data_IF_168926259789
#
_entry.id   IF_168926259789
#
_cell.length_a   1.000
_cell.length_b   1.000
_cell.length_c   1.000
_cell.angle_alpha   90.00
_cell.angle_beta   90.00
_cell.angle_gamma   90.00
#
_symmetry.space_group_name_H-M   'P 1'
#
loop_
_entity.id
_entity.type
_entity.pdbx_description
1 polymer ?
#
# COMPACT_ATOMS: atom_id res chain seq x y z
N UNK A 1 6.61 -19.30 -19.95
CA UNK A 1 6.64 -18.98 -18.27
C UNK A 1 7.68 -19.41 -17.54
N UNK A 2 7.70 -19.25 -16.11
CA UNK A 2 9.32 -19.64 -15.32
C UNK A 2 8.62 -21.12 -15.01
N UNK A 3 7.68 -21.65 -15.00
CA UNK A 3 7.66 -22.97 -14.69
C UNK A 3 7.03 -23.63 -15.77
N UNK A 4 7.59 -23.90 -17.01
CA UNK A 4 7.74 -24.17 -17.95
C UNK A 4 6.19 -24.75 -18.94
N UNK A 5 5.30 -23.22 -18.14
CA UNK A 5 4.17 -23.47 -19.22
C UNK A 5 4.87 -22.66 -20.75
N UNK A 6 4.05 -22.92 -21.89
CA UNK A 6 4.46 -22.51 -23.42
C UNK A 6 3.04 -21.56 -23.66
N UNK A 7 2.96 -20.52 -23.75
CA UNK A 7 1.49 -19.67 -23.92
C UNK A 7 2.13 -18.86 -24.95
N UNK A 8 1.54 -18.58 -26.06
CA UNK A 8 1.54 -17.77 -27.26
C UNK A 8 1.53 -16.48 -26.73
N UNK A 9 2.45 -15.15 -26.79
CA UNK A 9 2.41 -13.75 -26.47
C UNK A 9 3.72 -13.30 -27.98
N UNK A 10 2.57 -12.14 -28.80
CA UNK A 10 3.50 -11.75 -29.55
C UNK A 10 3.02 -10.00 -29.49
N UNK A 11 2.61 -9.92 -28.31
CA UNK A 11 2.29 -8.43 -27.80
C UNK A 11 3.70 -7.56 -27.21
N UNK A 12 3.59 -6.37 -27.79
CA UNK A 12 4.74 -5.81 -26.77
C UNK A 12 4.11 -5.21 -25.80
N UNK A 13 5.27 -5.20 -24.56
CA UNK A 13 4.99 -4.20 -23.89
C UNK A 13 4.41 -2.97 -23.57
N UNK A 14 3.33 -2.36 -23.43
CA UNK A 14 2.61 -0.80 -23.38
C UNK A 14 3.46 0.03 -22.49
N UNK A 15 3.60 1.55 -22.73
CA UNK A 15 4.02 1.74 -22.30
C UNK A 15 3.14 3.25 -22.14
N UNK A 16 2.64 3.86 -20.54
CA UNK A 16 1.37 4.59 -20.27
C UNK A 16 1.56 6.16 -20.04
N UNK A 17 2.89 6.32 -19.54
CA UNK A 17 3.80 7.52 -19.36
C UNK A 17 4.98 7.48 -18.77
N UNK A 18 5.67 8.54 -19.14
CA UNK A 18 7.10 9.16 -19.07
C UNK A 18 6.90 10.19 -17.89
N UNK A 19 8.08 10.26 -16.63
CA UNK A 19 8.47 11.44 -15.75
C UNK A 19 9.57 11.26 -16.03
N UNK A 20 10.32 12.62 -15.50
CA UNK A 20 11.49 13.42 -15.54
C UNK A 20 11.51 14.26 -14.00
N UNK A 21 12.43 14.07 -12.95
CA UNK A 21 12.80 14.09 -11.93
C UNK A 21 13.86 15.13 -11.87
N UNK A 22 13.74 16.23 -11.58
CA UNK A 22 15.32 17.00 -11.33
C UNK A 22 15.14 16.89 -10.16
N UNK A 23 16.68 16.26 -9.39
CA UNK A 23 16.49 15.51 -7.84
C UNK A 23 17.19 16.54 -7.21
N UNK A 24 18.38 17.88 -7.40
CA UNK A 24 18.95 19.05 -6.68
C UNK A 24 18.24 19.96 -7.00
N UNK A 25 18.88 21.00 -5.86
CA UNK A 25 18.40 22.40 -5.73
C UNK A 25 18.31 23.49 -7.23
N UNK A 26 19.60 22.76 -7.77
CA UNK A 26 20.11 23.58 -9.23
C UNK A 26 19.60 22.68 -10.33
N UNK A 27 19.12 21.30 -10.43
CA UNK A 27 18.56 20.62 -11.09
C UNK A 27 16.94 21.43 -11.91
N UNK A 28 17.09 21.33 -13.23
CA UNK A 28 15.75 21.17 -13.93
C UNK A 28 15.07 20.44 -15.35
N UNK A 29 14.33 20.72 -15.61
CA UNK A 29 13.57 20.29 -17.04
C UNK A 29 12.44 21.11 -17.42
N UNK A 30 12.68 21.67 -18.58
CA UNK A 30 11.95 22.98 -19.03
C UNK A 30 11.61 23.14 -18.55
N UNK A 31 12.70 24.09 -17.40
CA UNK A 31 12.18 25.31 -16.73
C UNK A 31 11.54 24.64 -14.88
N UNK A 32 11.27 23.95 -15.10
CA UNK A 32 10.64 23.21 -13.76
C UNK A 32 11.28 22.60 -12.66
N UNK A 33 11.86 22.98 -11.69
CA UNK A 33 12.85 22.11 -10.77
C UNK A 33 11.85 21.13 -9.61
N UNK A 34 10.33 20.81 -9.84
CA UNK A 34 9.60 19.51 -9.90
C UNK A 34 9.22 18.40 -10.67
N UNK A 35 9.27 17.69 -10.12
CA UNK A 35 8.97 16.46 -11.21
C UNK A 35 7.39 16.51 -12.10
N UNK A 36 7.63 16.20 -13.32
CA UNK A 36 6.67 16.41 -14.80
C UNK A 36 6.48 15.43 -15.55
N UNK A 37 5.36 15.24 -15.93
CA UNK A 37 5.11 13.71 -16.89
C UNK A 37 5.37 14.82 -18.59
N UNK A 38 6.09 13.52 -19.28
CA UNK A 38 6.36 14.33 -20.32
C UNK A 38 5.25 13.80 -21.28
N UNK A 39 4.98 14.33 -22.23
CA UNK A 39 3.73 13.99 -23.38
C UNK A 39 4.44 12.68 -24.49
N UNK A 40 4.19 11.67 -23.86
CA UNK A 40 4.55 9.84 -24.40
C UNK A 40 4.04 10.28 -25.93
N UNK A 41 4.57 10.00 -27.11
CA UNK A 41 4.14 9.90 -28.38
C UNK A 41 4.17 8.61 -28.87
N UNK A 42 3.23 7.70 -29.28
CA UNK A 42 3.57 6.23 -30.37
C UNK A 42 3.83 6.66 -31.23
N UNK A 43 4.94 5.61 -31.96
CA UNK A 43 5.27 5.33 -32.74
C UNK A 43 4.74 4.19 -33.52
N UNK A 44 4.56 3.96 -34.98
CA UNK A 44 3.83 2.96 -36.14
C UNK A 44 4.01 1.55 -35.84
N UNK A 45 5.67 1.74 -35.45
CA UNK A 45 6.42 0.37 -34.89
C UNK A 45 6.13 0.11 -33.79
N UNK A 46 5.11 0.49 -32.52
CA UNK A 46 4.76 -0.10 -31.38
C UNK A 46 5.83 0.34 -29.83
N UNK A 47 7.27 1.20 -30.56
CA UNK A 47 8.28 2.18 -30.01
C UNK A 47 7.53 3.54 -29.35
N UNK A 48 7.89 4.27 -28.35
CA UNK A 48 7.29 5.17 -28.46
C UNK A 48 8.65 6.78 -28.36
N UNK A 49 8.08 7.79 -28.49
CA UNK A 49 9.04 8.82 -28.49
C UNK A 49 8.84 10.36 -27.21
N UNK A 50 9.23 10.79 -26.74
CA UNK A 50 8.88 12.09 -25.94
C UNK A 50 9.42 13.21 -26.76
N UNK A 51 8.85 15.09 -26.78
CA UNK A 51 9.21 15.75 -27.23
C UNK A 51 10.63 16.51 -26.56
N UNK A 52 11.80 17.03 -27.43
CA UNK A 52 13.12 17.01 -27.08
C UNK A 52 12.56 17.73 -25.23
N UNK A 53 13.41 17.49 -24.85
CA UNK A 53 13.39 18.29 -23.06
C UNK A 53 14.50 18.71 -23.41
N UNK A 54 14.48 20.07 -22.57
CA UNK A 54 15.77 20.81 -22.12
C UNK A 54 15.94 20.48 -20.67
N UNK A 55 17.32 20.47 -20.14
CA UNK A 55 17.94 20.00 -18.63
C UNK A 55 19.45 20.46 -18.55
N UNK A 56 19.21 20.54 -16.88
CA UNK A 56 20.71 20.43 -16.45
C UNK A 56 20.34 20.34 -15.10
N UNK A 57 21.68 19.47 -14.65
CA UNK A 57 21.95 19.12 -13.33
C UNK A 57 21.63 17.38 -13.30
N UNK A 58 21.21 16.96 -11.89
CA UNK A 58 21.02 14.99 -12.06
C UNK A 58 19.53 15.60 -11.75
N UNK A 59 18.88 14.48 -12.90
CA UNK A 59 17.96 14.52 -13.79
C UNK A 59 17.81 12.59 -13.60
N UNK A 60 16.04 12.45 -12.84
CA UNK A 60 16.12 10.47 -12.84
C UNK A 60 14.61 10.55 -14.17
N UNK A 61 14.38 9.37 -13.90
CA UNK A 61 13.04 9.28 -14.85
C UNK A 61 12.48 8.08 -14.39
N UNK A 62 11.05 8.18 -14.96
CA UNK A 62 10.29 7.20 -14.27
C UNK A 62 9.20 6.62 -15.52
N UNK A 63 8.57 5.21 -15.17
CA UNK A 63 7.60 5.17 -15.99
C UNK A 63 6.81 4.34 -15.74
N UNK A 64 5.64 4.40 -16.40
CA UNK A 64 4.40 3.43 -16.44
C UNK A 64 4.57 2.20 -17.59
N UNK A 65 4.55 0.96 -17.49
CA UNK A 65 4.44 -0.22 -18.52
C UNK A 65 3.61 -1.27 -17.21
N UNK A 66 2.75 -2.12 -18.50
CA UNK A 66 2.14 -2.94 -18.50
C UNK A 66 2.79 -4.06 -19.76
N UNK A 67 2.00 -5.30 -19.51
CA UNK A 67 2.65 -6.71 -19.96
C UNK A 67 1.18 -6.74 -20.19
N UNK A 68 0.63 -7.73 -21.41
CA UNK A 68 -0.48 -8.00 -21.72
C UNK A 68 0.11 -9.43 -22.98
N UNK A 69 -0.37 -11.27 -22.09
CA UNK A 69 -0.29 -12.10 -23.13
C UNK A 69 -1.41 -11.98 -24.40
N UNK A 70 -1.55 -12.92 -25.46
CA UNK A 70 -2.57 -12.75 -26.39
C UNK A 70 -3.56 -13.08 -26.45
N UNK A 71 -4.35 -14.38 -26.17
CA UNK A 71 -5.47 -14.68 -25.32
C UNK A 71 -5.72 -14.74 -23.72
N UNK A 72 -4.96 -13.23 -23.09
CA UNK A 72 -5.60 -13.06 -21.91
C UNK A 72 -6.16 -11.52 -22.19
N UNK A 73 -6.83 -11.27 -20.91
CA UNK A 73 -7.62 -10.21 -20.91
C UNK A 73 -7.08 -9.19 -19.35
N UNK A 74 -6.00 -9.94 -18.86
CA UNK A 74 -5.03 -9.35 -17.58
C UNK A 74 -4.08 -8.37 -17.89
N UNK A 75 -4.19 -7.13 -17.44
CA UNK A 75 -2.74 -6.17 -17.61
C UNK A 75 -1.43 -7.28 -16.47
N UNK A 76 -0.76 -7.49 -17.05
CA UNK A 76 0.71 -7.99 -15.82
C UNK A 76 1.53 -7.31 -16.10
N UNK A 77 2.43 -7.35 -14.90
CA UNK A 77 4.01 -6.50 -15.16
C UNK A 77 4.85 -7.24 -15.94
N UNK A 78 5.68 -6.20 -16.18
CA UNK A 78 6.56 -6.44 -17.56
C UNK A 78 8.09 -7.62 -16.86
N UNK A 79 8.69 -7.89 -17.80
CA UNK A 79 10.17 -8.85 -17.43
C UNK A 79 11.36 -7.99 -17.07
N UNK A 80 11.32 -6.86 -17.55
CA UNK A 80 12.73 -6.36 -17.58
C UNK A 80 12.86 -4.93 -17.81
N UNK A 81 12.87 -3.74 -17.08
CA UNK A 81 13.07 -2.68 -17.84
C UNK A 81 14.52 -2.11 -17.90
N UNK A 82 15.57 -1.57 -19.46
CA UNK A 82 16.34 -1.15 -18.93
C UNK A 82 16.74 -0.03 -19.56
N UNK A 83 17.62 1.08 -19.14
CA UNK A 83 17.97 2.35 -19.70
C UNK A 83 19.59 2.38 -20.09
N UNK A 84 19.39 3.50 -21.10
CA UNK A 84 20.86 3.88 -22.13
C UNK A 84 21.15 5.14 -21.66
N UNK A 85 22.25 5.32 -21.69
CA UNK A 85 22.68 6.84 -22.01
C UNK A 85 23.55 6.97 -23.24
N UNK A 86 23.42 7.61 -24.26
CA UNK A 86 24.36 7.67 -25.26
C UNK A 86 24.68 5.96 -25.75
N UNK A 87 23.55 5.10 -26.00
CA UNK A 87 24.13 3.71 -26.43
C UNK A 87 24.66 3.29 -25.10
N UNK A 88 25.40 3.35 -24.04
CA UNK A 88 25.69 3.05 -22.82
C UNK A 88 24.86 2.60 -21.83
N UNK A 89 24.62 1.02 -21.25
CA UNK A 89 23.62 1.07 -20.39
C UNK A 89 24.14 1.28 -18.67
N UNK A 90 22.83 1.89 -18.35
CA UNK A 90 22.67 2.72 -17.41
C UNK A 90 22.15 2.08 -16.11
N UNK A 91 21.29 1.64 -16.14
CA UNK A 91 20.26 0.80 -15.20
C UNK A 91 19.67 0.26 -15.52
N UNK A 92 18.84 -1.15 -14.89
CA UNK A 92 18.34 -2.09 -14.88
C UNK A 92 17.20 -2.45 -13.83
N UNK A 93 16.00 -2.60 -14.15
CA UNK A 93 15.33 -3.53 -13.50
C UNK A 93 14.97 -5.28 -13.57
N UNK A 94 15.18 -5.98 -13.33
CA UNK A 94 14.94 -7.39 -13.72
C UNK A 94 14.25 -7.92 -12.85
N UNK A 95 12.80 -8.22 -13.00
CA UNK A 95 11.95 -8.94 -12.14
C UNK A 95 11.69 -10.64 -12.41
N UNK A 96 12.78 -11.29 -12.88
CA UNK A 96 12.77 -12.52 -12.56
C UNK A 96 12.69 -13.11 -11.52
N UNK A 97 12.98 -12.60 -10.40
CA UNK A 97 13.02 -13.37 -8.79
C UNK A 97 13.07 -11.72 -8.10
N UNK A 98 12.48 -11.84 -7.10
CA UNK A 98 12.80 -11.57 -5.20
C UNK A 98 12.35 -12.16 -4.39
N UNK A 99 13.15 -11.59 -3.14
CA UNK A 99 12.60 -12.19 -2.22
C UNK A 99 11.44 -12.07 -1.47
N UNK A 100 10.72 -12.68 -0.83
CA UNK A 100 9.29 -11.89 -0.04
C UNK A 100 9.62 -10.54 1.08
N UNK A 101 10.76 -11.28 1.74
CA UNK A 101 11.37 -10.30 2.56
C UNK A 101 11.41 -9.17 1.92
N UNK A 102 11.73 -8.74 0.61
CA UNK A 102 11.80 -7.24 0.19
C UNK A 102 10.83 -6.79 -0.17
N UNK A 103 9.79 -7.45 0.10
CA UNK A 103 8.39 -6.87 -0.56
C UNK A 103 7.84 -5.19 0.12
N UNK A 104 8.35 -5.33 1.38
CA UNK A 104 8.45 -3.64 2.18
C UNK A 104 8.87 -2.52 1.18
N UNK A 105 9.70 -2.67 0.27
CA UNK A 105 10.57 -1.84 -0.04
C UNK A 105 10.14 -1.47 -1.60
N UNK A 106 9.09 -2.61 -2.29
CA UNK A 106 8.30 -2.23 -3.23
C UNK A 106 7.78 -0.70 -3.69
N UNK A 107 7.37 0.01 -2.35
CA UNK A 107 6.84 1.23 -1.77
C UNK A 107 7.60 2.45 -2.29
N UNK A 108 9.25 2.16 -2.00
CA UNK A 108 10.68 2.74 -2.50
C UNK A 108 10.50 2.67 -3.68
N UNK A 109 10.48 1.95 -4.57
CA UNK A 109 10.74 1.64 -6.78
C UNK A 109 9.93 2.76 -7.17
N UNK A 110 8.36 2.65 -6.47
CA UNK A 110 7.72 3.57 -6.98
C UNK A 110 7.60 5.25 -6.90
N UNK A 111 7.31 6.34 -7.49
CA UNK A 111 6.72 7.44 -7.26
C UNK A 111 5.32 6.77 -5.89
N UNK A 112 5.95 6.78 -4.88
CA UNK A 112 4.76 7.00 -3.71
C UNK A 112 3.83 7.86 -3.31
N UNK A 113 4.12 9.06 -3.64
CA UNK A 113 3.31 10.68 -3.64
C UNK A 113 2.60 10.03 -5.03
N UNK A 114 2.96 9.93 -6.26
CA UNK A 114 2.38 10.03 -7.01
C UNK A 114 1.07 8.68 -6.97
N UNK A 115 1.51 7.54 -6.55
CA UNK A 115 0.60 6.20 -6.51
C UNK A 115 -0.48 6.54 -5.31
N UNK A 116 -0.30 7.62 -4.34
CA UNK A 116 -1.01 7.99 -3.23
C UNK A 116 -2.07 8.92 -3.89
N UNK A 117 -1.73 10.08 -4.70
CA UNK A 117 -3.00 10.94 -5.22
C UNK A 117 -3.16 10.98 -6.31
N UNK A 118 -2.54 9.83 -6.93
CA UNK A 118 -3.08 9.41 -8.53
C UNK A 118 -3.53 8.22 -9.10
N UNK A 119 -3.17 7.19 -7.82
CA UNK A 119 -3.32 5.79 -8.22
C UNK A 119 -2.27 5.34 -9.30
N UNK A 120 -1.44 5.98 -10.09
CA UNK A 120 -0.73 5.88 -11.03
C UNK A 120 1.13 5.08 -10.14
N UNK A 121 1.48 3.65 -10.50
CA UNK A 121 2.68 3.24 -9.97
C UNK A 121 3.05 3.47 -11.23
N UNK A 122 4.10 4.96 -11.13
CA UNK A 122 5.10 5.13 -12.04
C UNK A 122 6.47 4.83 -11.17
N UNK A 123 7.29 3.54 -11.63
CA UNK A 123 8.77 2.81 -11.46
C UNK A 123 9.52 4.05 -11.55
N UNK A 124 10.42 4.46 -10.87
CA UNK A 124 11.69 5.12 -10.85
C UNK A 124 12.94 4.28 -11.68
N UNK A 125 13.53 5.26 -12.57
CA UNK A 125 14.14 4.21 -13.04
C UNK A 125 15.89 4.90 -12.74
N UNK A 126 15.87 4.96 -11.29
CA UNK A 126 17.01 5.70 -10.78
C UNK A 126 16.71 4.93 -8.96
N UNK A 127 18.12 5.13 -8.47
CA UNK A 127 17.33 4.03 -7.09
C UNK A 127 17.77 4.95 -6.14
N UNK A 128 17.26 5.11 -4.69
CA UNK A 128 17.23 5.97 -3.83
C UNK A 128 16.93 5.28 -2.30
N UNK A 129 17.88 5.03 -1.63
CA UNK A 129 18.21 3.81 -0.30
C UNK A 129 17.57 2.70 -0.53
N UNK A 130 17.73 1.99 -1.93
CA UNK A 130 16.46 1.32 -1.76
C UNK A 130 17.13 -0.39 -2.19
N UNK A 131 16.83 -1.62 -1.56
CA UNK A 131 17.90 -2.50 -1.33
C UNK A 131 17.19 -4.02 -1.80
N UNK A 132 16.26 -3.42 -2.74
CA UNK A 132 15.72 -4.72 -3.92
C UNK A 132 16.54 -4.99 -4.19
N UNK A 133 16.63 -6.51 -4.71
CA UNK A 133 17.73 -7.26 -5.20
C UNK A 133 17.40 -6.69 -6.67
N UNK A 134 16.05 -6.38 -7.33
CA UNK A 134 15.83 -6.66 -9.10
C UNK A 134 16.83 -5.26 -9.47
N UNK A 135 17.10 -4.54 -8.96
CA UNK A 135 18.47 -3.41 -9.42
C UNK A 135 19.26 -4.15 -9.58
N UNK A 136 20.08 -3.88 -11.21
CA UNK A 136 20.83 -4.62 -11.70
C UNK A 136 21.71 -3.24 -12.45
N UNK A 137 23.15 -3.69 -12.67
CA UNK A 137 23.59 -2.81 -13.45
C UNK A 137 23.75 -1.33 -13.05
N UNK A 138 23.98 -0.75 -12.55
CA UNK A 138 23.48 0.76 -11.46
C UNK A 138 24.77 1.68 -11.75
N UNK A 139 25.11 2.14 -12.80
CA UNK A 139 25.25 3.69 -13.11
C UNK A 139 25.49 4.33 -12.62
N UNK A 140 25.63 5.36 -11.60
CA UNK A 140 25.33 6.64 -10.84
C UNK A 140 24.01 6.53 -10.33
N UNK A 141 23.34 5.35 -10.03
CA UNK A 141 22.17 5.08 -9.64
C UNK A 141 21.19 5.10 -10.41
N UNK A 142 21.13 5.15 -12.18
CA UNK A 142 20.39 5.06 -12.91
C UNK A 142 20.07 7.05 -13.09
N UNK A 143 20.49 7.89 -12.43
CA UNK A 143 20.67 9.26 -12.46
C UNK A 143 21.28 9.68 -13.90
N UNK A 144 20.92 10.62 -14.13
CA UNK A 144 21.81 11.41 -15.47
C UNK A 144 22.18 12.60 -15.20
N UNK A 145 23.65 13.07 -15.08
CA UNK A 145 23.97 14.42 -14.89
C UNK A 145 24.57 15.00 -16.62
N UNK A 146 23.24 16.04 -16.54
CA UNK A 146 23.21 16.88 -17.66
C UNK A 146 23.87 18.39 -17.40
N UNK A 147 24.62 18.25 -18.46
CA UNK A 147 25.92 19.62 -18.56
C UNK A 147 25.50 20.84 -19.47
N UNK A 148 25.43 22.13 -19.16
CA UNK A 148 25.32 23.12 -20.08
C UNK A 148 25.69 22.82 -21.79
N UNK A 149 25.10 23.34 -23.19
CA UNK A 149 25.53 23.25 -24.39
C UNK A 149 25.72 21.65 -24.59
N UNK A 150 25.08 20.69 -23.76
CA UNK A 150 25.19 19.46 -24.37
C UNK A 150 24.02 18.76 -24.71
N UNK A 151 24.23 17.55 -25.78
CA UNK A 151 23.51 16.94 -25.85
C UNK A 151 23.25 14.98 -25.70
N UNK A 152 22.24 14.69 -24.91
CA UNK A 152 21.99 13.08 -24.39
C UNK A 152 20.91 12.63 -25.21
N UNK A 153 21.21 11.29 -25.34
CA UNK A 153 19.61 10.46 -26.08
C UNK A 153 19.66 9.31 -24.93
N UNK A 154 18.73 9.72 -24.01
CA UNK A 154 18.04 8.74 -22.87
C UNK A 154 17.32 7.37 -23.52
N UNK A 155 17.33 6.32 -23.88
CA UNK A 155 16.30 5.60 -23.92
C UNK A 155 16.32 4.28 -22.81
N UNK A 156 14.82 4.22 -22.75
CA UNK A 156 14.41 2.70 -22.31
C UNK A 156 13.64 1.64 -23.07
N UNK A 157 14.52 0.79 -22.06
CA UNK A 157 13.93 -0.82 -22.87
C UNK A 157 12.84 -1.46 -22.12
N UNK A 158 11.77 -1.84 -22.55
CA UNK A 158 10.74 -2.50 -21.88
C UNK A 158 11.02 -3.96 -22.59
N UNK A 159 10.68 -5.01 -21.54
CA UNK A 159 10.81 -6.24 -22.37
C UNK A 159 9.83 -6.89 -21.44
N UNK A 160 8.65 -8.12 -22.19
CA UNK A 160 7.83 -9.12 -21.78
C UNK A 160 9.01 -10.39 -21.08
N UNK A 161 7.83 -10.76 -21.23
CA UNK A 161 8.76 -12.70 -20.46
C UNK A 161 9.27 -13.25 -22.02
N UNK A 162 8.99 -12.87 -22.70
CA UNK A 162 9.14 -13.55 -24.20
C UNK A 162 9.94 -12.62 -25.26
N UNK A 163 10.62 -12.09 -24.02
CA UNK A 163 11.29 -11.03 -25.23
C UNK A 163 10.93 -9.68 -26.43
N UNK A 164 9.28 -9.84 -26.41
CA UNK A 164 8.92 -8.98 -27.08
C UNK A 164 9.43 -7.44 -26.59
N UNK A 165 9.59 -6.19 -27.21
CA UNK A 165 10.39 -4.72 -26.84
C UNK A 165 10.02 -3.91 -27.69
N UNK A 166 9.53 -2.61 -26.35
CA UNK A 166 9.28 -1.91 -26.81
C UNK A 166 10.45 -0.59 -26.13
N UNK A 167 10.52 0.41 -27.20
CA UNK A 167 11.38 1.28 -27.18
C UNK A 167 10.90 3.18 -26.47
N UNK A 168 11.80 3.53 -25.50
CA UNK A 168 11.36 5.01 -25.85
C UNK A 168 12.59 5.48 -25.97
N UNK A 169 12.10 6.78 -27.04
CA UNK A 169 14.03 7.59 -27.29
C UNK A 169 13.14 9.09 -26.58
N UNK A 170 14.26 9.71 -25.44
CA UNK A 170 14.50 11.00 -25.23
C UNK A 170 15.53 11.68 -25.68
N UNK A 171 15.35 12.70 -26.34
CA UNK A 171 16.73 13.75 -26.56
C UNK A 171 16.52 14.96 -25.55
N UNK A 172 18.21 15.05 -25.03
CA UNK A 172 17.84 16.04 -23.99
C UNK A 172 18.71 17.11 -24.33
N UNK A 173 18.32 18.19 -24.02
CA UNK A 173 19.70 19.47 -24.63
C UNK A 173 19.82 20.21 -23.22
N UNK A 174 21.31 20.02 -22.54
CA UNK A 174 21.79 20.54 -21.84
C UNK A 174 21.39 22.08 -22.12
N UNK A 175 20.76 23.05 -21.14
CA UNK A 175 20.81 24.42 -21.36
C UNK A 175 20.71 24.50 -19.73
N UNK A 176 21.54 25.39 -19.18
CA UNK A 176 22.09 25.99 -17.68
C UNK A 176 21.16 27.14 -17.79
N UNK A 177 19.53 27.13 -17.14
CA UNK A 177 18.70 28.44 -16.84
C UNK A 177 18.89 29.50 -15.83
N UNK A 178 18.72 30.64 -16.04
CA UNK A 178 18.41 31.22 -13.75
C UNK A 178 17.80 30.27 -13.05
N UNK A 179 17.90 30.19 -11.97
CA UNK A 179 16.91 29.72 -11.68
C UNK A 179 15.53 30.53 -11.08
N UNK A 180 14.63 29.73 -11.54
CA UNK A 180 13.35 30.67 -11.46
C UNK A 180 13.26 30.31 -9.82
N UNK A 181 12.22 30.97 -9.48
CA UNK A 181 12.11 31.44 -7.82
C UNK A 181 11.20 30.12 -7.45
N UNK A 182 11.76 29.21 -6.90
CA UNK A 182 10.67 27.92 -6.72
C UNK A 182 10.45 28.45 -5.23
N UNK A 183 9.44 27.82 -4.98
CA UNK A 183 8.76 27.83 -4.03
C UNK A 183 9.53 27.26 -2.74
N UNK A 184 10.20 27.63 -1.67
CA UNK A 184 10.44 27.19 -0.10
C UNK A 184 10.05 25.64 -0.03
N UNK A 185 10.83 24.88 0.15
CA UNK A 185 9.97 23.58 0.39
C UNK A 185 9.41 23.70 2.01
N UNK A 186 8.32 23.49 2.35
CA UNK A 186 7.63 23.39 3.68
C UNK A 186 8.55 23.38 4.35
N UNK A 187 9.23 24.22 5.49
CA UNK A 187 10.13 23.64 6.58
C UNK A 187 9.33 23.42 8.47
N UNK A 188 8.65 22.01 8.31
CA UNK A 188 8.43 22.25 9.74
C UNK A 188 9.43 22.30 10.86
N UNK A 189 9.26 22.14 12.44
CA UNK A 189 10.09 22.54 13.21
C UNK A 189 10.49 20.82 13.91
N UNK A 190 10.12 19.82 13.15
CA UNK A 190 10.11 18.49 13.01
C UNK A 190 11.10 17.75 12.12
N UNK A 191 12.32 17.62 11.77
CA UNK A 191 13.12 17.00 10.97
C UNK A 191 13.51 16.00 11.22
N UNK A 192 13.15 14.94 10.69
CA UNK A 192 12.84 13.32 10.92
C UNK A 192 14.11 13.17 10.26
N UNK A 193 15.18 12.42 10.74
CA UNK A 193 16.68 11.79 10.67
C UNK A 193 15.93 10.35 10.23
N UNK A 194 16.11 9.68 8.96
CA UNK A 194 16.14 8.29 8.81
C UNK A 194 16.62 6.73 9.55
N UNK A 195 17.59 7.64 10.11
CA UNK A 195 18.83 6.54 11.06
C UNK A 195 18.45 6.56 12.41
N UNK A 196 17.70 7.54 12.48
CA UNK A 196 17.66 7.85 14.22
C UNK A 196 16.38 7.12 14.78
N UNK A 197 16.30 6.85 16.19
CA UNK A 197 14.99 7.03 16.74
C UNK A 197 14.61 8.87 17.19
N UNK A 198 13.44 8.79 16.81
CA UNK A 198 12.58 10.04 17.40
C UNK A 198 11.46 9.77 18.05
N UNK A 199 11.06 10.91 19.26
CA UNK A 199 9.89 11.17 19.40
C UNK A 199 9.44 12.03 19.42
N UNK A 200 8.10 12.19 19.13
CA UNK A 200 7.26 13.44 18.99
C UNK A 200 6.01 13.14 19.96
N UNK A 201 5.93 13.94 20.87
CA UNK A 201 5.35 14.20 21.73
C UNK A 201 4.55 15.81 22.13
N UNK A 202 2.83 15.49 21.67
CA UNK A 202 1.95 16.66 21.98
C UNK A 202 0.85 16.38 22.89
N UNK A 203 0.05 16.78 23.99
CA UNK A 203 -0.40 16.82 24.99
C UNK A 203 -0.37 15.44 24.99
N UNK A 204 -1.71 14.61 24.29
CA UNK A 204 -2.06 13.38 25.32
C UNK A 204 -1.44 12.28 24.07
N UNK A 205 -0.31 12.84 23.47
CA UNK A 205 -0.25 11.62 22.06
C UNK A 205 1.06 11.86 22.26
N UNK A 206 2.00 10.93 21.83
CA UNK A 206 3.02 10.02 21.73
C UNK A 206 3.24 9.36 20.38
N UNK A 207 4.11 10.26 19.29
CA UNK A 207 4.48 9.33 18.30
C UNK A 207 6.18 8.78 18.52
N UNK A 208 6.51 7.40 18.13
CA UNK A 208 7.18 6.93 18.33
C UNK A 208 8.13 6.80 16.79
N UNK A 209 9.00 6.74 16.58
CA UNK A 209 9.61 6.59 15.19
C UNK A 209 11.04 5.99 15.23
N UNK A 210 10.88 4.84 14.91
CA UNK A 210 12.40 4.18 15.38
C UNK A 210 13.25 4.42 13.76
N UNK A 211 14.68 4.03 14.26
CA UNK A 211 16.03 4.02 13.01
C UNK A 211 15.24 3.10 11.75
N UNK A 212 15.52 3.62 10.93
CA UNK A 212 15.39 3.08 9.61
C UNK A 212 13.59 2.45 9.39
N UNK A 213 12.35 3.44 9.68
CA UNK A 213 11.11 3.56 9.66
C UNK A 213 11.08 3.97 8.62
N UNK A 214 11.69 5.20 7.70
CA UNK A 214 11.70 5.84 6.78
C UNK A 214 13.24 5.49 6.07
N UNK A 215 12.82 6.09 4.54
CA UNK A 215 13.96 5.53 3.87
C UNK A 215 15.11 6.81 3.54
N UNK A 216 14.42 7.53 4.08
CA UNK A 216 15.72 9.35 3.74
C UNK A 216 14.68 10.12 4.82
N UNK A 217 15.44 11.11 4.86
CA UNK A 217 15.39 12.43 5.84
C UNK A 217 13.95 13.29 5.11
N UNK A 218 13.39 13.89 6.22
CA UNK A 218 12.00 15.10 5.67
C UNK A 218 12.17 15.87 6.75
N UNK A 219 11.08 17.29 6.59
CA UNK A 219 10.38 17.28 7.39
C UNK A 219 8.62 17.23 7.48
N UNK A 220 8.91 16.44 8.75
CA UNK A 220 7.58 16.03 9.25
C UNK A 220 6.37 17.05 9.53
N UNK A 221 5.15 16.74 8.65
CA UNK A 221 4.12 17.86 9.58
C UNK A 221 3.16 16.78 10.69
N UNK A 222 3.59 17.43 12.04
CA UNK A 222 3.07 17.01 13.19
C UNK A 222 2.69 18.11 13.66
N UNK A 223 1.17 17.73 14.31
CA UNK A 223 0.68 18.45 14.39
C UNK A 223 -0.91 17.86 15.97
N UNK A 224 -1.05 17.79 17.34
CA UNK A 224 -1.95 17.70 17.64
C UNK A 224 -3.20 18.55 17.86
N UNK A 225 -4.60 18.49 17.53
CA UNK A 225 -5.41 19.25 17.92
C UNK A 225 -6.60 18.54 18.45
N UNK A 226 -6.62 19.21 20.03
CA UNK A 226 -7.34 17.91 20.78
C UNK A 226 -7.12 16.59 21.12
N UNK A 227 -7.89 15.78 20.59
CA UNK A 227 -6.98 14.04 20.60
C UNK A 227 -7.06 13.94 19.16
N UNK A 228 -6.83 15.17 17.80
CA UNK A 228 -6.57 14.52 16.58
C UNK A 228 -5.31 15.05 16.48
N UNK A 229 -4.45 13.77 16.06
CA UNK A 229 -3.12 13.82 15.50
C UNK A 229 -3.33 13.97 13.77
N UNK A 230 -2.50 14.70 13.91
CA UNK A 230 -1.70 15.16 12.47
C UNK A 230 -0.53 14.34 11.98
N UNK A 231 -0.09 13.42 11.71
CA UNK A 231 1.58 12.99 11.39
C UNK A 231 1.65 12.48 9.61
N UNK A 232 1.25 13.89 9.33
CA UNK A 232 2.11 14.03 7.88
C UNK A 232 0.77 13.26 7.14
N UNK A 233 0.81 13.85 5.78
CA UNK A 233 0.79 13.33 4.69
C UNK A 233 1.00 11.73 4.18
N UNK A 234 -0.30 10.51 3.98
CA UNK A 234 0.15 9.34 3.46
C UNK A 234 0.91 9.24 2.09
N UNK A 235 2.14 10.37 1.90
CA UNK A 235 2.49 10.50 0.59
C UNK A 235 4.36 9.62 0.85
N UNK A 236 4.50 9.33 1.93
CA UNK A 236 6.15 9.09 1.88
C UNK A 236 5.71 7.54 2.70
N UNK A 237 6.51 6.59 2.06
CA UNK A 237 6.89 5.19 1.95
C UNK A 237 7.44 4.75 2.98
N UNK A 238 7.21 4.15 4.20
CA UNK A 238 7.34 3.28 5.56
C UNK A 238 8.05 2.03 5.16
N UNK A 239 9.38 1.55 6.17
CA UNK A 239 9.92 0.24 6.22
C UNK A 239 9.15 -0.36 7.19
N UNK A 240 9.14 0.42 8.31
CA UNK A 240 9.08 -0.22 9.76
C UNK A 240 7.37 0.28 10.43
N UNK A 241 6.74 0.15 11.12
CA UNK A 241 5.75 0.54 11.66
C UNK A 241 6.22 2.39 12.42
N UNK A 242 5.60 3.14 12.62
CA UNK A 242 5.38 4.36 13.36
C UNK A 242 4.43 3.34 14.71
N UNK A 243 5.06 3.59 15.58
CA UNK A 243 3.94 3.86 17.12
C UNK A 243 3.26 5.20 17.57
N UNK A 244 2.02 4.92 17.18
CA UNK A 244 1.07 6.21 17.97
C UNK A 244 0.52 5.56 19.23
N UNK A 245 0.63 6.19 20.89
CA UNK A 245 0.25 6.08 21.74
C UNK A 245 -0.33 7.73 22.11
N UNK A 246 -1.55 7.08 22.59
CA UNK A 246 -2.67 7.91 23.22
C UNK A 246 -2.57 7.57 24.89
N UNK A 247 -2.39 8.61 25.91
CA UNK A 247 -2.40 8.41 27.43
C UNK A 247 -4.02 8.85 27.46
N UNK A 248 -4.93 8.19 27.55
CA UNK A 248 -6.40 8.17 28.21
C UNK A 248 -6.96 7.85 29.55
N UNK A 249 -6.16 8.86 30.61
CA UNK A 249 -5.86 8.51 32.23
C UNK A 249 -7.32 9.52 32.07
N UNK A 250 -7.57 10.92 31.55
CA UNK A 250 -8.55 11.52 32.16
C UNK A 250 -9.78 10.32 31.69
N UNK A 251 -10.19 9.37 30.81
CA UNK A 251 -11.59 9.13 30.83
C UNK A 251 -11.71 7.76 32.00
N UNK A 252 -13.06 7.96 32.31
CA UNK A 252 -13.62 6.76 33.27
C UNK A 252 -13.14 5.02 32.55
N UNK A 253 -13.63 4.22 33.70
CA UNK A 253 -12.79 2.91 33.05
C UNK A 253 -13.98 2.44 32.00
N UNK A 254 -15.16 2.89 31.95
CA UNK A 254 -15.95 2.05 31.02
C UNK A 254 -16.12 2.59 29.55
N UNK A 255 -15.98 4.16 29.80
CA UNK A 255 -15.15 4.57 28.42
C UNK A 255 -13.81 4.52 28.10
N UNK A 256 -12.73 3.84 28.94
CA UNK A 256 -11.78 3.52 28.24
C UNK A 256 -11.97 1.88 27.81
N UNK A 257 -12.79 1.06 28.20
CA UNK A 257 -13.16 -0.42 27.53
C UNK A 257 -13.59 0.01 25.93
N UNK A 258 -14.16 0.73 25.85
CA UNK A 258 -14.80 1.11 24.29
C UNK A 258 -14.03 2.16 23.08
N UNK A 259 -12.50 2.46 23.77
CA UNK A 259 -11.76 3.34 23.45
C UNK A 259 -10.78 2.46 22.33
N UNK A 260 -10.82 3.30 21.11
CA UNK A 260 -9.45 2.65 20.25
C UNK A 260 -9.05 4.09 19.32
N UNK A 261 -7.84 3.79 19.02
CA UNK A 261 -6.98 4.52 18.07
C UNK A 261 -7.86 4.21 16.24
N UNK A 262 -8.35 5.26 16.05
CA UNK A 262 -8.70 5.27 14.86
C UNK A 262 -7.99 6.41 13.60
N UNK A 263 -7.94 5.90 12.52
CA UNK A 263 -7.36 6.68 11.31
C UNK A 263 -8.17 7.09 10.65
N UNK A 264 -8.46 8.33 9.98
CA UNK A 264 -9.33 9.01 9.86
C UNK A 264 -8.87 8.85 8.28
N UNK A 265 -10.12 8.72 7.49
CA UNK A 265 -9.97 8.28 5.80
C UNK A 265 -11.04 8.80 4.65
N UNK A 266 -10.58 9.27 3.56
CA UNK A 266 -11.69 9.66 2.66
C UNK A 266 -11.88 11.07 2.86
N UNK A 267 -12.60 11.97 1.96
CA UNK A 267 -13.12 12.91 1.87
C UNK A 267 -13.87 13.73 3.09
N UNK A 268 -15.05 12.54 4.11
CA UNK A 268 -15.70 12.81 5.14
C UNK A 268 -15.17 12.25 6.41
N UNK A 269 -13.86 12.16 6.11
CA UNK A 269 -12.61 11.47 7.66
C UNK A 269 -13.24 10.68 8.67
N UNK A 270 -13.95 9.79 7.53
CA UNK A 270 -14.57 8.24 8.59
C UNK A 270 -13.18 7.82 8.87
N UNK A 271 -13.92 7.66 10.59
CA UNK A 271 -12.88 7.04 11.63
C UNK A 271 -12.78 5.40 11.19
N UNK A 272 -11.67 4.96 11.01
CA UNK A 272 -11.62 3.63 10.69
C UNK A 272 -10.32 2.65 11.83
N UNK A 273 -10.81 1.42 12.25
CA UNK A 273 -10.27 0.69 13.38
C UNK A 273 -9.11 1.14 13.21
N UNK A 274 -8.09 1.03 13.87
CA UNK A 274 -6.99 0.81 13.76
C UNK A 274 -6.05 -0.44 14.65
N UNK A 275 -5.75 -1.52 14.67
CA UNK A 275 -5.39 -2.59 15.16
C UNK A 275 -4.77 -1.65 16.61
N UNK A 276 -5.97 -1.56 18.01
CA UNK A 276 -5.02 -0.99 18.91
C UNK A 276 -5.24 -1.62 20.24
N UNK A 277 -4.05 -1.60 20.95
CA UNK A 277 -3.86 -2.19 22.25
C UNK A 277 -3.85 -1.59 23.37
N UNK A 278 -4.58 -2.07 24.45
CA UNK A 278 -4.71 -1.37 25.63
C UNK A 278 -3.48 -1.76 26.58
N UNK A 279 -2.68 -0.61 27.27
CA UNK A 279 -1.71 -0.69 28.31
C UNK A 279 -1.66 0.26 29.43
N UNK A 280 -2.77 0.13 30.64
CA UNK A 280 -3.55 0.74 31.68
C UNK A 280 -4.30 1.97 30.52
N UNK A 281 -3.69 2.79 30.95
CA UNK A 281 -3.83 4.12 30.51
C UNK A 281 -3.65 4.57 29.91
N UNK A 282 -3.03 3.52 28.76
CA UNK A 282 -2.33 3.91 27.28
C UNK A 282 -3.04 3.02 25.74
N UNK A 283 -3.80 3.99 25.23
CA UNK A 283 -3.66 2.82 24.35
C UNK A 283 -2.51 3.04 23.23
N UNK A 284 -2.49 2.42 22.17
CA UNK A 284 -0.56 2.04 21.72
C UNK A 284 -1.28 1.09 19.92
N UNK A 285 -1.08 2.17 18.95
CA UNK A 285 -1.20 1.55 17.90
C UNK A 285 0.07 1.34 17.21
N UNK A 286 0.21 0.19 16.12
CA UNK A 286 1.49 0.41 14.75
C UNK A 286 0.95 0.68 13.62
N UNK A 287 1.23 1.53 12.90
CA UNK A 287 1.33 1.87 11.70
C UNK A 287 1.98 2.14 10.48
N UNK A 288 1.93 1.36 9.75
CA UNK A 288 2.76 1.67 8.28
C UNK A 288 2.63 2.57 7.21
N UNK A 289 0.85 3.74 7.49
CA UNK A 289 0.66 4.71 7.21
C UNK A 289 0.58 6.16 7.57
N UNK A 290 1.14 7.21 7.48
CA UNK A 290 1.11 8.10 7.71
C UNK A 290 -0.57 8.91 7.80
N UNK A 291 -1.13 10.10 7.93
CA UNK A 291 -2.33 10.80 8.03
C UNK A 291 -2.99 11.19 9.34
N UNK A 292 -3.61 11.48 9.80
CA UNK A 292 -4.86 12.07 10.53
C UNK A 292 -5.29 10.71 11.38
N UNK A 293 -5.06 10.80 12.73
CA UNK A 293 -5.33 9.65 13.86
C UNK A 293 -6.10 10.41 14.92
N UNK A 294 -7.60 9.54 15.71
CA UNK A 294 -7.79 10.24 16.65
C UNK A 294 -8.05 9.27 17.63
N UNK A 295 -8.81 9.20 18.64
CA UNK A 295 -9.54 8.65 19.43
C UNK A 295 -10.96 7.97 19.14
N UNK A 296 -11.79 7.00 18.98
CA UNK A 296 -13.02 6.78 18.41
C UNK A 296 -13.43 6.16 19.60
N UNK A 297 -14.77 5.53 19.96
CA UNK A 297 -15.65 4.78 20.78
C UNK A 297 -16.19 3.51 19.62
N UNK A 298 -16.79 2.20 20.66
CA UNK A 298 -17.69 2.28 19.94
C UNK A 298 -18.15 1.61 20.99
N UNK A 299 -19.66 1.37 20.94
CA UNK A 299 -20.57 0.76 21.85
C UNK A 299 -21.35 -0.33 21.02
N UNK A 300 -21.34 -0.41 19.64
CA UNK A 300 -22.60 -1.18 18.86
C UNK A 300 -22.03 -2.41 19.48
N UNK A 301 -22.88 -3.49 19.47
CA UNK A 301 -22.73 -4.86 19.23
C UNK A 301 -22.66 -5.84 17.52
N UNK A 302 -21.80 -6.35 17.34
CA UNK A 302 -21.77 -7.22 16.12
C UNK A 302 -22.87 -7.89 15.91
N UNK A 303 -23.22 -8.34 14.90
CA UNK A 303 -24.57 -8.40 14.37
C UNK A 303 -24.53 -10.09 13.80
N UNK A 304 -25.19 -11.27 14.01
CA UNK A 304 -24.95 -12.31 14.05
C UNK A 304 -26.32 -12.90 13.23
N UNK A 305 -26.26 -13.49 11.90
CA UNK A 305 -27.80 -13.52 10.55
C UNK A 305 -27.58 -14.86 9.97
N UNK A 306 -27.98 -15.70 10.28
CA UNK A 306 -28.31 -16.71 9.63
C UNK A 306 -28.05 -16.99 7.77
N UNK A 307 -27.80 -17.23 7.09
CA UNK A 307 -27.73 -16.91 5.34
C UNK A 307 -28.81 -17.88 4.48
N UNK A 308 -28.54 -19.54 5.47
CA UNK A 308 -29.32 -20.51 4.56
C UNK A 308 -29.65 -21.09 5.04
N UNK A 309 -30.68 -20.86 6.42
CA UNK A 309 -31.32 -21.43 7.25
C UNK A 309 -32.32 -20.42 7.92
N UNK A 310 -33.16 -21.36 8.64
CA UNK A 310 -34.11 -20.33 9.20
C UNK A 310 -34.30 -21.22 10.81
N UNK A 311 -35.08 -20.93 11.74
CA UNK A 311 -35.06 -21.32 13.03
C UNK A 311 -35.96 -22.80 12.97
N UNK A 312 -35.39 -23.76 13.42
CA UNK A 312 -36.07 -25.14 13.38
C UNK A 312 -36.39 -25.69 12.02
N UNK A 313 -35.16 -25.62 11.00
CA UNK A 313 -35.62 -25.74 9.64
C UNK A 313 -34.98 -27.14 9.25
N UNK A 314 -34.56 -28.17 8.88
CA UNK A 314 -34.27 -29.42 8.71
C UNK A 314 -32.86 -29.11 7.56
N UNK A 315 -31.79 -29.03 8.24
CA UNK A 315 -30.66 -29.44 7.27
C UNK A 315 -30.22 -30.42 6.38
N UNK A 316 -30.73 -31.27 6.49
CA UNK A 316 -30.11 -32.60 6.08
C UNK A 316 -29.59 -32.72 4.69
N UNK A 317 -30.44 -31.83 3.65
CA UNK A 317 -29.89 -31.60 2.50
C UNK A 317 -29.20 -30.89 1.87
N UNK A 318 -28.22 -29.79 2.60
CA UNK A 318 -27.33 -28.86 3.32
C UNK A 318 -25.94 -29.32 3.48
N UNK A 319 -25.07 -28.78 2.51
CA UNK A 319 -23.69 -29.74 2.57
C UNK A 319 -22.84 -28.72 3.61
N UNK A 320 -23.14 -27.27 4.06
CA UNK A 320 -22.52 -26.16 5.08
C UNK A 320 -24.01 -25.74 5.22
N UNK A 321 -23.35 -25.11 6.64
CA UNK A 321 -24.07 -24.03 7.41
C UNK A 321 -23.98 -22.77 7.28
N UNK A 322 -24.27 -21.57 6.83
CA UNK A 322 -23.66 -20.74 6.72
C UNK A 322 -24.00 -19.36 7.29
N UNK A 323 -23.52 -18.47 8.02
CA UNK A 323 -23.74 -17.11 8.58
C UNK A 323 -22.85 -16.07 8.59
N UNK A 324 -23.52 -15.20 8.63
CA UNK A 324 -22.98 -13.46 8.20
C UNK A 324 -22.85 -13.08 9.35
N UNK A 325 -21.37 -12.24 10.02
CA UNK A 325 -21.15 -11.74 11.31
C UNK A 325 -20.82 -10.52 10.62
N UNK A 326 -20.96 -9.43 11.15
CA UNK A 326 -20.54 -7.78 11.08
C UNK A 326 -20.60 -7.28 11.98
N UNK A 327 -19.35 -5.91 11.68
CA UNK A 327 -19.73 -5.21 12.76
C UNK A 327 -19.11 -3.92 12.40
N UNK A 328 -20.09 -2.95 12.64
CA UNK A 328 -19.95 -1.60 12.04
C UNK A 328 -19.01 -0.79 12.22
N UNK A 329 -17.86 -0.87 13.21
CA UNK A 329 -17.59 -0.05 13.71
C UNK A 329 -15.92 -0.28 13.92
N UNK A 330 -15.64 -1.41 15.08
CA UNK A 330 -14.56 -1.78 15.57
C UNK A 330 -13.72 -2.53 14.59
N UNK A 331 -15.24 -3.72 13.95
CA UNK A 331 -14.57 -4.73 12.83
C UNK A 331 -14.37 -6.16 13.93
N UNK A 332 -14.41 -7.50 13.50
CA UNK A 332 -14.78 -8.72 14.29
C UNK A 332 -13.38 -9.17 14.98
N UNK A 333 -12.78 -9.05 16.23
CA UNK A 333 -11.91 -9.84 17.07
C UNK A 333 -11.79 -11.18 16.73
N UNK A 334 -13.06 -11.47 17.22
CA UNK A 334 -13.11 -13.32 17.29
C UNK A 334 -14.85 -13.75 17.14
N UNK A 335 -14.54 -14.78 17.14
CA UNK A 335 -15.76 -16.01 17.19
C UNK A 335 -15.47 -17.26 17.79
N UNK A 336 -16.49 -17.57 18.13
CA UNK A 336 -16.72 -19.31 18.66
C UNK A 336 -18.33 -19.62 18.53
N UNK A 337 -18.21 -20.70 17.81
CA UNK A 337 -19.68 -21.78 17.51
C UNK A 337 -19.51 -23.04 18.32
N UNK A 338 -20.86 -23.43 18.77
CA UNK A 338 -20.92 -24.67 19.27
C UNK A 338 -22.34 -25.43 18.72
N UNK A 339 -22.17 -26.73 18.65
CA UNK A 339 -23.30 -27.27 18.42
C UNK A 339 -23.44 -28.43 19.55
N UNK A 340 -25.21 -28.02 20.08
CA UNK A 340 -24.82 -29.22 21.25
C UNK A 340 -23.98 -28.97 22.52
N UNK A 341 -23.17 -27.91 23.02
CA UNK A 341 -21.93 -27.28 23.52
C UNK A 341 -20.75 -28.24 23.33
N UNK A 342 -20.83 -28.85 21.84
CA UNK A 342 -19.33 -29.45 21.27
C UNK A 342 -19.08 -28.13 20.41
N UNK A 343 -17.51 -28.03 20.43
CA UNK A 343 -17.42 -27.05 19.23
C UNK A 343 -17.15 -27.18 17.73
N UNK A 344 -17.22 -26.31 17.19
CA UNK A 344 -17.47 -26.67 15.38
C UNK A 344 -16.38 -25.68 14.82
N UNK A 345 -15.74 -26.01 14.40
CA UNK A 345 -15.05 -25.41 12.90
C UNK A 345 -15.78 -24.32 11.99
N UNK A 346 -15.72 -23.21 12.31
CA UNK A 346 -16.03 -22.28 11.07
C UNK A 346 -14.98 -21.69 10.35
N UNK A 347 -15.03 -21.63 9.11
CA UNK A 347 -13.83 -20.79 8.18
C UNK A 347 -14.81 -19.32 8.01
N UNK A 348 -13.82 -18.41 8.22
CA UNK A 348 -14.51 -17.18 8.46
C UNK A 348 -13.71 -16.50 7.42
N UNK A 349 -14.40 -15.91 5.68
CA UNK A 349 -14.14 -15.40 4.97
C UNK A 349 -14.42 -13.86 5.20
N UNK A 350 -13.45 -13.34 5.05
CA UNK A 350 -13.67 -11.62 5.83
C UNK A 350 -13.92 -10.57 4.44
N UNK A 351 -14.09 -10.70 3.40
CA UNK A 351 -14.40 -10.69 1.82
C UNK A 351 -16.16 -10.65 2.18
N UNK A 352 -16.26 -11.91 2.08
CA UNK A 352 -18.21 -11.95 2.39
C UNK A 352 -18.83 -11.74 3.75
N UNK A 353 -17.81 -11.34 4.47
CA UNK A 353 -18.12 -11.42 6.53
C UNK A 353 -18.90 -12.68 6.71
N UNK A 354 -18.53 -14.26 5.93
CA UNK A 354 -19.39 -15.36 6.18
C UNK A 354 -18.08 -16.54 6.82
N UNK A 355 -18.82 -17.02 7.93
CA UNK A 355 -18.62 -17.74 8.70
C UNK A 355 -19.54 -19.64 7.80
N UNK A 356 -18.24 -19.92 7.60
CA UNK A 356 -18.96 -21.84 6.97
C UNK A 356 -18.58 -22.86 7.92
N UNK A 357 -19.36 -23.82 7.99
CA UNK A 357 -19.37 -24.83 8.38
C UNK A 357 -19.58 -26.28 7.63
N UNK A 358 -18.64 -26.88 7.06
CA UNK A 358 -19.09 -28.00 6.76
C UNK A 358 -19.66 -29.38 7.53
N UNK A 359 -20.50 -29.79 7.33
CA UNK A 359 -21.36 -31.03 7.78
C UNK A 359 -20.55 -32.22 7.53
N UNK A 360 -19.37 -32.69 6.55
CA UNK A 360 -19.02 -33.54 6.67
C UNK A 360 -17.68 -33.97 7.30
N UNK A 361 -17.27 -32.80 8.35
CA UNK A 361 -16.86 -32.64 9.49
C UNK A 361 -17.10 -34.03 10.84
N UNK A 362 -18.57 -34.06 10.56
CA UNK A 362 -19.09 -35.60 11.15
C UNK A 362 -19.22 -35.00 13.30
N UNK A 363 -18.76 -33.75 13.08
CA UNK A 363 -19.34 -33.54 14.61
C UNK A 363 -20.68 -33.83 14.99
N UNK A 364 -21.64 -33.00 14.40
CA UNK A 364 -23.27 -33.05 13.96
C UNK A 364 -23.62 -33.83 13.61
N UNK A 365 -23.98 -35.18 14.77
CA UNK A 365 -24.70 -36.45 14.49
C UNK A 365 -26.35 -36.34 14.86
N UNK A 366 -26.62 -35.71 15.98
CA UNK A 366 -27.82 -36.01 17.12
C UNK A 366 -28.74 -35.02 15.89
N UNK A 367 -30.23 -35.74 15.98
CA UNK A 367 -30.87 -35.05 15.21
C UNK A 367 -31.60 -33.64 15.62
N UNK A 368 -31.81 -33.52 16.65
CA UNK A 368 -31.96 -32.30 17.00
C UNK A 368 -30.86 -31.27 17.45
N UNK A 369 -30.21 -30.27 16.99
CA UNK A 369 -29.26 -29.68 17.08
C UNK A 369 -29.14 -28.23 17.41
N UNK A 370 -28.87 -27.57 18.65
CA UNK A 370 -28.54 -26.44 19.68
C UNK A 370 -27.53 -25.51 18.83
N UNK A 371 -27.64 -24.57 18.07
CA UNK A 371 -26.27 -23.82 17.26
C UNK A 371 -26.31 -22.54 18.43
N UNK A 372 -24.96 -22.57 19.00
CA UNK A 372 -25.14 -21.19 19.83
C UNK A 372 -23.16 -20.66 18.71
N UNK A 373 -23.61 -19.36 18.70
CA UNK A 373 -22.61 -18.58 18.37
C UNK A 373 -22.26 -17.30 19.10
N UNK A 374 -21.01 -17.22 19.25
CA UNK A 374 -20.81 -15.94 20.37
C UNK A 374 -19.49 -15.46 19.21
N UNK A 375 -19.97 -13.91 18.82
CA UNK A 375 -19.16 -12.57 18.27
C UNK A 375 -18.62 -11.77 18.82
N UNK A 376 -17.35 -11.78 19.75
CA UNK A 376 -16.60 -10.47 19.74
C UNK A 376 -15.78 -9.32 19.17
N UNK A 377 -16.35 -8.23 18.89
CA UNK A 377 -15.49 -6.65 18.32
C UNK A 377 -14.31 -6.56 18.42
N UNK A 378 -13.76 -6.08 18.42
CA UNK A 378 -11.98 -5.42 18.82
C UNK A 378 -12.12 -4.41 19.87
N UNK A 379 -13.28 -4.29 20.56
CA UNK A 379 -13.16 -3.77 21.86
C UNK A 379 -13.89 -4.04 22.76
N UNK A 380 -14.37 -5.55 22.65
CA UNK A 380 -14.96 -6.10 23.64
C UNK A 380 -16.30 -6.07 23.68
N UNK A 381 -17.17 -5.31 23.07
CA UNK A 381 -18.70 -5.96 22.46
C UNK A 381 -18.98 -7.21 22.38
N UNK A 382 -20.10 -8.12 22.59
CA UNK A 382 -19.95 -9.58 22.03
C UNK A 382 -22.08 -9.52 21.68
N UNK A 383 -21.76 -10.28 20.78
CA UNK A 383 -23.38 -10.81 20.47
C UNK A 383 -23.60 -12.00 20.78
N UNK A 384 -24.55 -13.09 21.37
CA UNK A 384 -24.75 -14.43 21.44
C UNK A 384 -26.27 -14.21 20.51
N UNK A 385 -26.01 -15.80 19.64
CA UNK A 385 -27.01 -15.87 18.68
C UNK A 385 -27.13 -17.31 18.45
N UNK A 386 -28.37 -17.87 19.35
CA UNK A 386 -28.67 -18.91 19.71
C UNK A 386 -29.81 -19.59 18.91
N UNK A 387 -30.03 -20.44 17.76
CA UNK A 387 -31.18 -21.24 17.38
C UNK A 387 -30.80 -23.07 17.15
N UNK A 388 -32.14 -23.48 17.04
CA UNK A 388 -32.41 -24.93 16.97
C UNK A 388 -32.23 -25.03 15.07
N UNK A 389 -31.91 -26.04 15.28
CA UNK A 389 -31.82 -26.76 13.61
C UNK A 389 -31.91 -28.32 13.67
N UNK A 390 -32.83 -29.01 12.29
CA UNK A 390 -32.66 -30.30 12.47
C UNK A 390 -31.47 -31.24 11.28
N UNK A 391 -31.53 -32.07 11.45
CA UNK A 391 -30.41 -32.78 10.63
C UNK A 391 -30.87 -34.72 10.63
N UNK A 392 -30.43 -35.61 10.16
CA UNK A 392 -30.86 -36.85 10.03
C UNK A 392 -29.67 -37.15 8.58
#
# INVERSE_FOLDING_TARGET
MLFGLDIKDSKLPTITSIYAYPLNENSHVNNAKTKQALRLIPLKNGDYTVENIKAFGKIGFGITTWDRQDLAANKNGVYNIQTFVNGSKNFELDFKRFSFDETKHINQLIDYNIFRTKRQRVQKLFRTNNPLSIYKDLYNEGIITVEDSTYKVFKIKVSDFKNNTSWVTLSIKGEKNEPFKTEPKEQTPYYIYANKNTTLKEKSVNVSIFSDTFYEDFYMDFNVNADTLTLHEDIIPLQKSVKISYDISKYNKDDKNKLFIARLSGYNKTPYYTSTKRQGDTLIAYTKKLGTFTLAKDEEKPTVTPINFKKGQWLSKYRFLKIKIDDGVSGISNYRATVNNKWILMEYDYKTKTLTHDFNDGIITDTKNNLKIIVTDNVGNSSTFETIFYRK
#
